data_IF_099171863391
#
_entry.id   IF_099171863391
#
_cell.length_a   1.000
_cell.length_b   1.000
_cell.length_c   1.000
_cell.angle_alpha   90.00
_cell.angle_beta   90.00
_cell.angle_gamma   90.00
#
_symmetry.space_group_name_H-M   'P 1'
#
loop_
_entity.id
_entity.type
_entity.pdbx_description
1 polymer ?
#
# COMPACT_ATOMS: atom_id res chain seq x y z
N UNK A 1 12.60 4.13 -16.39
CA UNK A 1 13.34 3.98 -15.34
C UNK A 1 13.19 5.00 -14.11
N UNK A 2 12.90 4.75 -13.03
CA UNK A 2 13.57 6.35 -12.05
C UNK A 2 14.73 6.21 -11.48
N UNK A 3 15.19 7.34 -11.62
CA UNK A 3 16.83 7.93 -11.42
C UNK A 3 16.80 6.56 -9.68
N UNK A 4 17.00 5.68 -9.31
CA UNK A 4 17.37 5.11 -8.31
C UNK A 4 18.53 5.96 -7.31
N UNK A 5 19.29 6.94 -7.75
CA UNK A 5 20.06 7.65 -6.76
C UNK A 5 19.34 9.32 -6.15
N UNK A 6 18.22 9.23 -6.75
CA UNK A 6 17.00 10.38 -5.97
C UNK A 6 16.45 9.90 -4.59
N UNK A 7 16.66 10.93 -3.80
CA UNK A 7 16.33 10.70 -2.49
C UNK A 7 14.69 10.68 -2.21
N UNK A 8 13.57 10.81 -3.41
CA UNK A 8 12.34 10.08 -3.28
C UNK A 8 12.57 9.03 -3.54
N UNK A 9 13.23 7.78 -4.14
CA UNK A 9 13.84 6.51 -4.70
C UNK A 9 13.87 5.76 -3.19
N UNK A 10 14.90 6.34 -2.68
CA UNK A 10 15.55 5.76 -1.22
C UNK A 10 14.06 5.94 0.40
N UNK A 11 13.27 7.29 -0.16
CA UNK A 11 12.44 7.25 0.74
C UNK A 11 11.37 6.15 0.59
N UNK A 12 11.58 5.67 -0.60
CA UNK A 12 10.08 4.67 -1.25
C UNK A 12 10.23 3.19 -0.95
N UNK A 13 12.13 3.12 -0.96
CA UNK A 13 12.03 2.13 -0.18
C UNK A 13 12.51 1.52 1.53
N UNK A 14 12.60 2.64 1.68
CA UNK A 14 12.27 2.83 3.41
C UNK A 14 11.18 2.32 3.79
N UNK A 15 10.64 3.10 2.87
CA UNK A 15 8.75 2.58 2.99
C UNK A 15 8.39 0.87 2.99
N UNK A 16 9.11 0.66 2.08
CA UNK A 16 8.36 -0.57 1.92
C UNK A 16 9.38 -1.78 2.89
N UNK A 17 10.91 -1.62 3.06
CA UNK A 17 10.94 -2.15 4.08
C UNK A 17 10.58 -1.89 5.59
N UNK A 18 9.91 -1.16 6.00
CA UNK A 18 9.08 -1.20 7.39
C UNK A 18 7.66 -1.64 6.87
N UNK A 19 7.07 -1.80 5.70
CA UNK A 19 5.71 -2.41 5.88
C UNK A 19 5.77 -3.55 5.78
N UNK A 20 7.29 -3.97 5.08
CA UNK A 20 7.51 -5.23 5.26
C UNK A 20 8.12 -6.32 6.86
N UNK A 21 7.77 -5.48 8.22
CA UNK A 21 7.75 -5.17 9.07
C UNK A 21 6.82 -5.45 9.82
N UNK A 22 5.80 -5.10 9.23
CA UNK A 22 4.14 -4.82 9.69
C UNK A 22 4.15 -6.31 10.23
N UNK A 23 2.66 -6.00 11.51
CA UNK A 23 1.83 -7.54 11.55
C UNK A 23 1.07 -7.57 10.23
N UNK A 24 0.46 -6.08 9.49
CA UNK A 24 -0.22 -6.67 8.34
C UNK A 24 -0.11 -5.37 7.56
N UNK A 25 -1.28 -5.29 6.33
CA UNK A 25 -1.19 -4.46 5.64
C UNK A 25 -2.66 -4.36 5.06
N UNK A 26 -3.19 -3.20 5.13
CA UNK A 26 -4.58 -2.44 4.38
C UNK A 26 -4.22 -2.19 3.62
N UNK A 27 -5.19 -2.59 2.66
CA UNK A 27 -5.82 -1.74 1.13
C UNK A 27 -6.83 -1.16 0.77
N UNK A 28 -6.91 -0.49 0.81
CA UNK A 28 -8.42 0.34 0.13
C UNK A 28 -8.82 -0.34 -1.58
N UNK A 29 -8.84 -1.35 -1.13
CA UNK A 29 -9.53 -2.17 -2.70
C UNK A 29 -10.56 -2.98 -2.12
N UNK A 30 -11.26 -3.28 -3.43
CA UNK A 30 -12.22 -4.34 -3.60
C UNK A 30 -11.40 -5.69 -3.88
N UNK A 31 -11.70 -6.37 -3.44
CA UNK A 31 -11.41 -7.83 -3.40
C UNK A 31 -11.36 -8.65 -5.44
N UNK A 32 -12.60 -8.50 -5.49
CA UNK A 32 -13.07 -9.04 -6.39
C UNK A 32 -12.55 -8.22 -7.60
N UNK A 33 -12.46 -6.61 -7.65
CA UNK A 33 -11.53 -6.10 -8.79
C UNK A 33 -10.42 -6.26 -8.43
N UNK A 34 -9.13 -7.03 -7.84
CA UNK A 34 -7.98 -7.16 -7.77
C UNK A 34 -7.08 -8.88 -7.53
N UNK A 35 -8.25 -9.46 -8.01
CA UNK A 35 -7.91 -10.82 -7.40
C UNK A 35 -6.72 -11.25 -8.70
N UNK A 36 -6.47 -10.99 -9.67
CA UNK A 36 -5.49 -11.12 -10.15
C UNK A 36 -3.75 -10.04 -10.06
N UNK A 37 -4.45 -9.49 -8.65
CA UNK A 37 -2.49 -8.97 -8.14
C UNK A 37 -2.63 -9.31 -6.91
N UNK A 38 -3.99 -9.77 -6.05
CA UNK A 38 -3.95 -10.12 -4.83
C UNK A 38 -3.48 -11.12 -4.80
N UNK A 39 -4.01 -12.39 -5.21
CA UNK A 39 -3.62 -13.78 -5.18
C UNK A 39 -2.36 -14.34 -5.42
N UNK A 40 -1.54 -13.98 -6.70
CA UNK A 40 -0.04 -14.01 -6.53
C UNK A 40 0.95 -13.42 -5.33
N UNK A 41 0.26 -12.49 -4.49
CA UNK A 41 1.02 -11.52 -3.54
C UNK A 41 0.31 -12.97 -2.35
N UNK A 42 -0.39 -13.16 -1.85
CA UNK A 42 -1.19 -14.00 -0.56
C UNK A 42 -0.63 -15.39 -1.14
N UNK A 43 -0.31 -16.18 -2.12
CA UNK A 43 -0.12 -16.99 -2.52
C UNK A 43 1.76 -16.81 -2.48
N UNK A 44 2.24 -16.04 -1.96
CA UNK A 44 3.95 -16.09 -1.88
C UNK A 44 4.26 -16.14 -3.58
N UNK A 45 3.74 -16.02 -4.26
CA UNK A 45 4.24 -16.21 -5.68
C UNK A 45 5.39 -14.82 -5.89
N UNK A 46 5.50 -13.65 -5.64
CA UNK A 46 5.97 -12.56 -5.81
C UNK A 46 6.61 -11.77 -5.09
N UNK A 47 7.27 -13.31 -3.87
CA UNK A 47 8.20 -13.02 -2.68
C UNK A 47 8.55 -14.45 -3.05
N UNK A 48 9.52 -15.08 -3.80
CA UNK A 48 9.83 -17.01 -3.73
C UNK A 48 10.94 -16.75 -2.90
N UNK A 49 11.40 -17.50 -1.40
CA UNK A 49 12.27 -17.73 -0.71
C UNK A 49 12.76 -16.70 -0.06
N UNK A 50 11.48 -15.74 0.27
CA UNK A 50 11.52 -14.99 1.30
C UNK A 50 10.68 -15.37 2.53
N UNK A 51 11.17 -15.45 3.90
CA UNK A 51 10.37 -15.50 5.01
C UNK A 51 8.72 -15.39 5.07
N UNK A 52 7.80 -14.46 4.47
CA UNK A 52 6.29 -14.20 4.10
C UNK A 52 6.44 -12.98 4.20
N UNK A 53 5.56 -12.30 3.00
CA UNK A 53 5.11 -10.82 3.26
C UNK A 53 3.74 -11.29 4.19
N UNK A 54 3.61 -9.83 4.90
CA UNK A 54 2.60 -9.20 5.97
C UNK A 54 0.92 -9.61 5.36
N UNK A 55 0.20 -10.13 5.82
CA UNK A 55 -1.13 -10.77 5.32
C UNK A 55 -1.75 -9.17 5.16
N UNK A 56 -2.49 -9.27 3.36
CA UNK A 56 -3.25 -8.18 3.18
C UNK A 56 -4.47 -8.62 2.75
N UNK A 57 -5.07 -7.29 3.99
CA UNK A 57 -6.81 -7.39 3.91
C UNK A 57 -7.35 -5.76 3.00
N UNK A 58 -8.38 -6.40 2.26
CA UNK A 58 -8.70 -5.33 1.34
C UNK A 58 -10.26 -5.03 1.96
N UNK A 59 -9.86 -3.81 2.42
CA UNK A 59 -11.44 -3.02 3.37
C UNK A 59 -12.62 -2.06 2.16
N UNK A 60 -11.85 -1.79 1.02
CA UNK A 60 -12.40 -1.10 0.26
C UNK A 60 -13.93 -1.39 -0.73
N UNK A 61 -14.40 -0.17 -1.08
CA UNK A 61 -13.85 1.45 -1.14
C UNK A 61 -14.14 1.67 0.23
N UNK A 62 -13.12 2.72 0.84
CA UNK A 62 -13.41 3.46 2.12
C UNK A 62 -14.17 4.56 0.97
N UNK A 63 -15.26 5.27 1.55
CA UNK A 63 -15.72 6.05 1.06
C UNK A 63 -16.51 7.18 2.09
N UNK A 64 -15.83 8.29 2.22
CA UNK A 64 -16.50 9.67 2.72
C UNK A 64 -18.32 9.13 2.60
N UNK A 65 -19.14 9.02 4.13
CA UNK A 65 -20.08 9.79 4.00
C UNK A 65 -20.05 11.32 3.92
N UNK A 66 -20.91 11.87 3.00
CA UNK A 66 -21.43 13.02 2.76
C UNK A 66 -21.81 13.52 4.01
N UNK A 67 -20.71 14.66 4.75
CA UNK A 67 -20.91 15.56 5.56
C UNK A 67 -19.64 16.61 5.74
N UNK A 68 -19.27 17.05 4.64
CA UNK A 68 -17.71 17.19 3.85
C UNK A 68 -17.51 18.60 5.48
N UNK A 69 -16.47 17.87 6.00
CA UNK A 69 -15.29 19.16 6.72
C UNK A 69 -14.22 18.80 6.05
N UNK A 70 -13.79 18.93 4.93
CA UNK A 70 -11.87 19.04 4.68
C UNK A 70 -10.99 19.29 5.32
N UNK A 71 -10.96 18.84 5.62
CA UNK A 71 -9.84 18.60 6.68
C UNK A 71 -8.63 18.89 5.71
N UNK A 72 -7.63 19.78 5.42
CA UNK A 72 -7.03 20.31 4.19
C UNK A 72 -6.54 21.31 3.68
N UNK A 73 -6.88 22.66 4.29
CA UNK A 73 -6.66 23.69 3.28
C UNK A 73 -5.58 24.20 3.89
N UNK A 74 -4.32 24.00 4.08
CA UNK A 74 -2.98 24.24 3.76
C UNK A 74 -3.07 26.09 3.27
N UNK A 75 -3.46 27.18 3.63
CA UNK A 75 -3.67 28.01 2.77
C UNK A 75 -2.01 28.98 2.47
N UNK A 76 -1.39 28.91 1.32
CA UNK A 76 0.06 29.36 1.38
C UNK A 76 0.02 30.94 1.80
N UNK A 77 1.02 30.88 2.12
CA UNK A 77 1.63 32.68 2.21
C UNK A 77 2.25 33.25 1.12
#
# INVERSE_FOLDING_TARGET
MQDRTTKVYNYFMEIVIQMLKSARIIVNTVESFEKRVLNPILDGLCTPGEQTVPRIYSLGPLIVSGDGKSSGEVKPE
#
